data_IF_686001107836
#
_entry.id   IF_686001107836
#
_cell.length_a   1.000
_cell.length_b   1.000
_cell.length_c   1.000
_cell.angle_alpha   90.00
_cell.angle_beta   90.00
_cell.angle_gamma   90.00
#
_symmetry.space_group_name_H-M   'P 1'
#
loop_
_entity.id
_entity.type
_entity.pdbx_description
1 polymer ?
#
# COMPACT_ATOMS: atom_id res chain seq x y z
N UNK A 1 -7.62 0.16 -15.52
CA UNK A 1 -9.13 0.27 -15.25
C UNK A 1 -9.23 -0.60 -14.17
N UNK A 2 -9.11 -1.62 -13.80
CA UNK A 2 -9.95 -2.59 -12.93
C UNK A 2 -9.23 -2.04 -11.27
N UNK A 3 -7.91 -1.84 -11.23
CA UNK A 3 -7.94 -0.96 -10.06
C UNK A 3 -8.01 0.22 -9.96
N UNK A 4 -8.56 0.83 -10.69
CA UNK A 4 -9.11 2.01 -10.23
C UNK A 4 -10.73 1.74 -9.77
N UNK A 5 -11.42 0.62 -10.07
CA UNK A 5 -13.25 0.39 -10.16
C UNK A 5 -12.43 -0.84 -8.14
N UNK A 6 -11.19 -1.02 -8.55
CA UNK A 6 -10.59 -1.84 -7.19
C UNK A 6 -11.17 -0.76 -5.87
N UNK A 7 -10.76 -0.06 -5.90
CA UNK A 7 -10.16 1.16 -4.86
C UNK A 7 -11.48 1.82 -4.79
N UNK A 8 -12.30 1.99 -5.70
CA UNK A 8 -13.78 2.71 -5.33
C UNK A 8 -14.35 1.48 -4.67
N UNK A 9 -14.21 0.04 -5.11
CA UNK A 9 -15.04 -1.07 -4.32
C UNK A 9 -14.51 -0.63 -2.69
N UNK A 10 -13.45 -0.42 -2.36
CA UNK A 10 -12.68 -0.77 -1.05
C UNK A 10 -12.85 0.38 -0.72
N UNK A 11 -12.37 1.65 -0.78
CA UNK A 11 -12.30 2.86 -0.27
C UNK A 11 -14.05 3.50 0.18
N UNK A 12 -14.62 3.63 -1.37
CA UNK A 12 -15.96 3.92 -1.19
C UNK A 12 -17.22 3.16 -0.48
N UNK A 13 -17.03 1.99 -0.92
CA UNK A 13 -18.14 1.40 -1.36
C UNK A 13 -18.12 0.46 0.14
N UNK A 14 -16.99 -0.01 0.76
CA UNK A 14 -17.05 -0.91 1.42
C UNK A 14 -16.41 -0.13 2.95
N UNK A 15 -15.53 1.01 2.83
CA UNK A 15 -14.90 1.46 3.70
C UNK A 15 -15.84 2.88 4.25
N UNK A 16 -16.27 3.13 3.79
CA UNK A 16 -17.50 4.69 3.24
C UNK A 16 -16.46 6.03 3.32
N UNK A 17 -15.22 5.95 2.89
CA UNK A 17 -14.39 6.89 2.67
C UNK A 17 -14.94 8.06 2.21
N UNK A 18 -14.41 9.28 2.61
CA UNK A 18 -14.54 10.29 1.47
C UNK A 18 -13.78 10.27 0.58
N UNK A 19 -13.74 10.13 -0.58
CA UNK A 19 -12.60 9.56 -1.69
C UNK A 19 -13.31 10.48 -3.09
N UNK A 20 -12.39 10.75 -3.72
CA UNK A 20 -12.26 11.55 -5.18
C UNK A 20 -13.29 10.34 -6.29
N UNK A 21 -14.15 10.16 -6.61
CA UNK A 21 -14.41 9.55 -7.36
C UNK A 21 -14.85 10.11 -9.22
N UNK A 22 -15.12 9.14 -10.07
CA UNK A 22 -15.46 9.49 -11.65
C UNK A 22 -15.72 8.40 -12.46
N UNK A 23 -17.48 8.49 -11.63
CA UNK A 23 -18.15 6.98 -12.59
C UNK A 23 -17.84 6.12 -11.65
N UNK A 24 -17.15 4.76 -12.41
CA UNK A 24 -16.79 3.76 -10.88
C UNK A 24 -15.79 3.38 -10.66
N UNK A 25 -14.79 4.86 -10.54
CA UNK A 25 -13.21 4.52 -10.63
C UNK A 25 -13.31 5.45 -9.56
N UNK A 26 -12.24 5.24 -8.71
CA UNK A 26 -11.46 6.51 -7.81
C UNK A 26 -10.27 6.65 -7.95
N UNK A 27 -10.30 7.94 -7.88
CA UNK A 27 -8.75 8.50 -9.06
C UNK A 27 -9.19 9.92 -8.02
N UNK A 28 -7.13 10.18 -7.60
CA UNK A 28 -7.27 11.52 -7.02
C UNK A 28 -6.22 11.66 -7.79
N UNK A 29 -5.66 13.53 -7.14
CA UNK A 29 -4.67 13.95 -8.06
C UNK A 29 -3.07 13.46 -7.79
N UNK A 30 -2.69 12.62 -7.05
CA UNK A 30 -1.31 12.04 -6.62
C UNK A 30 -0.99 10.87 -7.47
N UNK A 31 -2.12 10.13 -8.69
CA UNK A 31 -2.43 9.56 -10.14
C UNK A 31 -2.31 9.90 -10.89
N UNK A 32 -1.57 11.25 -10.68
CA UNK A 32 -1.42 12.14 -11.96
C UNK A 32 0.35 12.26 -11.79
N UNK A 33 1.16 12.07 -10.81
CA UNK A 33 2.18 12.31 -10.41
C UNK A 33 3.35 11.26 -10.58
N UNK A 34 2.71 9.83 -11.33
CA UNK A 34 3.47 9.41 -12.29
C UNK A 34 4.03 8.23 -10.93
N UNK A 35 3.02 7.99 -10.39
CA UNK A 35 3.19 6.90 -9.30
C UNK A 35 3.64 5.17 -9.91
N UNK A 36 4.20 4.49 -8.82
CA UNK A 36 4.63 3.07 -9.20
C UNK A 36 3.50 2.29 -8.54
N UNK A 37 2.65 1.66 -9.49
CA UNK A 37 1.61 0.86 -8.66
C UNK A 37 2.08 -0.60 -8.85
N UNK A 38 1.81 -1.18 -7.59
CA UNK A 38 2.19 -2.53 -7.06
C UNK A 38 0.09 -3.18 -7.18
N UNK A 39 0.55 -4.34 -8.63
CA UNK A 39 -0.76 -4.92 -7.97
C UNK A 39 -0.33 -6.68 -7.57
N UNK A 40 -1.87 -7.24 -7.29
CA UNK A 40 -1.39 -8.39 -7.26
C UNK A 40 -2.76 -8.66 -8.11
N UNK A 41 -2.16 -9.92 -9.09
CA UNK A 41 -3.05 -9.70 -10.15
C UNK A 41 -3.33 -11.61 -10.54
N UNK A 42 -4.69 -12.21 -10.57
CA UNK A 42 -4.80 -13.39 -10.58
C UNK A 42 -4.62 -14.27 -12.06
N UNK A 43 -4.38 -15.16 -12.21
CA UNK A 43 -3.96 -15.95 -13.32
C UNK A 43 -4.73 -15.92 -14.86
N UNK A 44 -6.39 -15.13 -14.18
CA UNK A 44 -7.14 -14.75 -15.14
C UNK A 44 -6.67 -12.93 -15.64
N UNK A 45 -5.84 -12.26 -15.11
CA UNK A 45 -5.68 -11.38 -15.27
C UNK A 45 -6.70 -10.42 -14.25
N UNK A 46 -7.15 -10.58 -13.07
CA UNK A 46 -7.94 -9.95 -12.63
C UNK A 46 -7.08 -9.06 -11.54
N UNK A 47 -7.57 -7.97 -11.52
CA UNK A 47 -6.56 -7.08 -9.86
C UNK A 47 -7.38 -7.12 -8.66
N UNK A 48 -6.82 -7.71 -7.96
CA UNK A 48 -7.21 -8.86 -6.50
C UNK A 48 -6.02 -7.58 -5.27
N UNK A 49 -5.34 -6.91 -5.60
CA UNK A 49 -4.77 -5.93 -4.90
C UNK A 49 -3.88 -5.06 -5.59
N UNK A 50 -3.77 -3.73 -4.93
CA UNK A 50 -3.27 -2.75 -5.33
C UNK A 50 -2.55 -1.58 -4.28
N UNK A 51 -1.49 -1.41 -4.07
CA UNK A 51 -0.76 -0.22 -3.70
C UNK A 51 -0.26 0.92 -4.39
N UNK A 52 -0.67 2.17 -3.96
CA UNK A 52 0.56 3.24 -5.02
C UNK A 52 1.45 3.31 -3.85
N UNK A 53 2.77 4.02 -5.01
CA UNK A 53 4.03 3.92 -3.69
C UNK A 53 4.15 5.28 -4.78
N UNK A 54 4.44 6.44 -3.91
CA UNK A 54 4.97 7.75 -4.73
C UNK A 54 6.55 8.09 -3.96
N UNK A 55 7.60 8.70 -4.36
CA UNK A 55 8.72 9.57 -3.99
C UNK A 55 8.04 10.72 -2.66
N UNK A 56 9.06 10.73 -1.89
CA UNK A 56 8.89 11.94 -0.73
C UNK A 56 9.41 12.87 -1.28
N UNK A 57 10.50 13.19 -2.33
CA UNK A 57 10.88 14.24 -2.64
C UNK A 57 9.86 15.21 -3.40
N UNK A 58 8.46 14.30 -3.60
CA UNK A 58 7.75 15.47 -4.52
C UNK A 58 6.13 15.74 -3.60
N UNK A 59 5.20 15.78 -3.57
CA UNK A 59 3.93 15.51 -2.82
C UNK A 59 3.49 14.54 -2.58
N UNK A 60 3.09 14.59 -0.88
CA UNK A 60 2.48 13.19 -0.35
C UNK A 60 1.19 13.15 0.05
N UNK A 61 0.66 12.37 0.64
CA UNK A 61 -0.47 12.47 0.71
C UNK A 61 -0.11 12.37 2.23
N UNK A 62 0.47 12.17 2.96
CA UNK A 62 1.17 12.62 4.44
C UNK A 62 1.51 13.97 4.75
N UNK A 63 1.89 14.97 3.77
CA UNK A 63 2.17 16.12 3.74
C UNK A 63 1.23 17.33 3.30
N UNK A 64 0.59 16.60 2.18
CA UNK A 64 -0.49 17.43 1.73
C UNK A 64 -2.15 17.26 2.14
N UNK A 65 -2.51 16.13 2.54
CA UNK A 65 -3.90 15.53 2.87
C UNK A 65 -3.70 15.69 3.86
N UNK A 66 -2.99 14.76 5.01
CA UNK A 66 -3.18 14.58 6.11
C UNK A 66 -1.84 15.26 7.60
N UNK A 67 -1.84 16.56 6.93
CA UNK A 67 -0.97 16.99 7.24
C UNK A 67 -0.77 17.39 9.13
N UNK A 68 -2.68 17.04 9.22
CA UNK A 68 -3.04 17.32 10.36
C UNK A 68 -1.74 16.10 11.77
N UNK A 69 -1.92 14.96 11.42
CA UNK A 69 -1.32 13.76 11.53
C UNK A 69 0.83 14.22 11.95
N UNK A 70 1.00 14.93 11.64
CA UNK A 70 2.55 15.36 12.03
C UNK A 70 2.10 15.56 13.25
N UNK A 71 1.40 17.09 13.20
CA UNK A 71 1.38 17.69 14.34
C UNK A 71 2.64 19.18 14.23
N UNK A 72 3.72 19.22 14.94
CA UNK A 72 4.98 19.94 14.80
C UNK A 72 5.91 19.18 14.01
N UNK A 73 5.73 18.09 13.26
CA UNK A 73 6.56 17.61 12.63
C UNK A 73 6.57 18.01 11.60
N UNK A 74 7.92 17.57 10.67
CA UNK A 74 7.86 17.66 9.27
C UNK A 74 7.58 16.80 8.84
N UNK A 75 7.17 16.72 7.03
CA UNK A 75 7.14 15.30 6.97
C UNK A 75 8.22 14.61 6.14
N UNK A 76 8.43 13.84 6.15
CA UNK A 76 9.83 12.79 5.66
C UNK A 76 9.86 13.56 4.05
N UNK A 77 11.68 13.72 3.46
CA UNK A 77 11.82 14.15 2.36
C UNK A 77 12.65 13.70 2.07
N UNK A 78 13.06 12.11 0.82
CA UNK A 78 14.51 11.73 0.78
C UNK A 78 14.07 10.97 -0.15
N UNK A 79 15.23 11.17 -0.78
CA UNK A 79 15.12 9.82 -2.46
C UNK A 79 15.12 8.77 -1.46
N UNK A 80 15.40 8.07 -0.37
CA UNK A 80 15.22 6.67 0.24
C UNK A 80 14.06 6.48 0.62
N UNK A 81 13.05 7.41 0.68
CA UNK A 81 11.75 7.05 1.54
C UNK A 81 10.76 7.27 0.27
N UNK A 82 9.84 5.78 0.10
CA UNK A 82 8.79 6.38 -0.69
C UNK A 82 7.90 6.42 0.43
N UNK A 83 6.56 7.10 -0.11
CA UNK A 83 5.13 7.28 0.32
C UNK A 83 4.12 5.73 -0.19
N UNK A 84 3.54 5.17 0.92
CA UNK A 84 2.53 3.81 0.03
C UNK A 84 0.97 4.11 0.44
N UNK A 85 0.53 4.22 -0.14
CA UNK A 85 -1.03 5.06 -0.08
C UNK A 85 -2.27 3.60 -1.24
N UNK A 86 -3.29 4.43 -0.93
CA UNK A 86 -4.17 3.10 -1.50
C UNK A 86 -4.29 1.52 -1.64
N UNK A 87 -3.40 1.26 0.17
CA UNK A 87 -3.08 -0.05 -0.06
C UNK A 87 -4.71 -0.71 0.20
N UNK A 88 -4.94 -1.86 -0.96
CA UNK A 88 -6.34 -2.56 -0.99
C UNK A 88 -6.45 -3.62 -1.08
N UNK A 89 -7.15 -5.01 -0.88
CA UNK A 89 -7.31 -6.20 -1.25
C UNK A 89 -9.04 -6.49 -1.48
N UNK A 90 -9.05 -7.02 -2.48
CA UNK A 90 -10.22 -7.47 -2.85
C UNK A 90 -10.74 -8.78 -2.17
N UNK A 91 -11.19 -8.86 -0.58
CA UNK A 91 -11.66 -9.41 -0.36
C UNK A 91 -12.59 -10.74 -0.70
N UNK A 92 -13.12 -10.48 -1.32
CA UNK A 92 -14.23 -10.95 -1.90
C UNK A 92 -13.92 -12.03 -2.95
N UNK A 93 -13.47 -11.76 -3.61
CA UNK A 93 -12.58 -12.26 -4.66
C UNK A 93 -11.40 -12.83 -4.70
N UNK A 94 -10.28 -12.64 -3.54
CA UNK A 94 -9.13 -13.00 -2.60
C UNK A 94 -9.52 -13.85 -1.63
N UNK A 95 -10.01 -15.00 -2.05
CA UNK A 95 -10.88 -15.98 -0.93
C UNK A 95 -9.58 -16.87 -0.02
N UNK A 96 -8.51 -16.91 -0.17
CA UNK A 96 -7.26 -17.76 0.04
C UNK A 96 -6.48 -16.71 1.43
N UNK A 97 -7.21 -17.57 2.56
CA UNK A 97 -6.74 -17.14 4.15
C UNK A 97 -5.26 -17.85 4.18
N UNK A 98 -4.36 -17.06 4.73
CA UNK A 98 -3.22 -17.64 5.25
C UNK A 98 -3.49 -17.20 6.99
N UNK A 99 -2.32 -17.52 7.47
CA UNK A 99 -1.83 -17.50 8.72
C UNK A 99 -2.52 -16.12 9.44
N UNK A 100 -2.88 -16.45 10.86
CA UNK A 100 -3.69 -14.94 11.02
C UNK A 100 -5.13 -14.39 10.78
N UNK A 101 -5.68 -15.34 9.89
CA UNK A 101 -6.83 -14.94 9.04
C UNK A 101 -7.03 -13.92 8.38
N UNK A 102 -5.30 -13.60 8.01
CA UNK A 102 -5.25 -12.56 6.93
C UNK A 102 -4.84 -12.80 5.94
N UNK A 103 -5.54 -12.50 4.55
CA UNK A 103 -5.95 -12.31 3.49
C UNK A 103 -4.40 -13.18 2.44
N UNK A 104 -4.52 -14.49 1.15
CA UNK A 104 -3.08 -14.36 1.28
C UNK A 104 -1.99 -13.26 0.27
N UNK A 105 -3.42 -12.62 -0.20
CA UNK A 105 -2.76 -12.06 -1.21
C UNK A 105 -2.11 -10.36 -0.60
N UNK A 106 -2.88 -10.16 0.97
CA UNK A 106 -2.26 -9.09 1.38
C UNK A 106 -0.39 -9.60 1.88
N UNK A 107 -0.59 -10.69 1.84
CA UNK A 107 0.94 -11.11 2.07
C UNK A 107 2.11 -10.77 1.12
N UNK A 108 1.17 -11.38 0.26
CA UNK A 108 2.09 -10.95 -1.36
C UNK A 108 2.29 -9.45 -1.82
N UNK A 109 1.31 -8.38 -1.19
CA UNK A 109 1.24 -7.39 -1.54
C UNK A 109 2.04 -6.76 -0.50
N UNK A 110 2.08 -7.36 0.46
CA UNK A 110 3.72 -6.32 1.41
C UNK A 110 5.26 -6.75 0.75
N UNK A 111 4.84 -8.63 0.34
CA UNK A 111 6.39 -8.42 -0.02
C UNK A 111 6.44 -7.87 -0.74
N UNK A 112 5.69 -7.72 -2.24
CA UNK A 112 5.69 -6.65 -3.14
C UNK A 112 6.30 -5.24 -2.72
N UNK A 113 5.68 -4.35 -2.25
CA UNK A 113 6.07 -3.79 -1.69
C UNK A 113 7.64 -3.53 -1.54
N UNK A 114 8.07 -4.28 -0.23
CA UNK A 114 9.53 -4.86 0.23
C UNK A 114 10.54 -4.77 -1.26
N UNK A 115 9.86 -5.38 -2.11
CA UNK A 115 10.66 -5.70 -3.17
C UNK A 115 11.20 -4.92 -3.90
N UNK A 116 10.03 -3.99 -4.56
CA UNK A 116 9.85 -2.43 -5.03
C UNK A 116 10.57 -1.62 -4.24
N UNK A 117 10.36 -1.39 -3.49
CA UNK A 117 11.35 -0.25 -2.24
C UNK A 117 12.54 -0.62 -2.32
N UNK A 118 13.08 -1.77 -2.65
CA UNK A 118 14.34 -2.05 -2.68
C UNK A 118 15.24 -2.06 -4.41
N UNK A 119 14.20 -2.48 -4.83
CA UNK A 119 14.67 -2.26 -6.38
C UNK A 119 14.58 -0.69 -6.88
N UNK A 120 13.94 0.58 -5.88
CA UNK A 120 13.95 1.64 -6.22
C UNK A 120 15.11 2.68 -5.53
N UNK A 121 16.12 1.40 -4.57
CA UNK A 121 16.87 2.45 -3.94
C UNK A 121 16.66 2.90 -2.63
N UNK A 122 15.48 2.86 -2.19
CA UNK A 122 14.66 3.23 -0.80
C UNK A 122 15.01 2.38 0.03
N UNK A 123 15.04 2.65 1.26
CA UNK A 123 14.82 1.43 2.43
C UNK A 123 13.88 1.76 3.38
N UNK A 124 13.08 2.57 3.27
CA UNK A 124 11.52 2.84 4.08
C UNK A 124 10.58 3.19 3.08
N UNK A 125 9.44 2.87 3.85
CA UNK A 125 7.98 3.35 2.93
C UNK A 125 7.92 4.31 4.38
N UNK A 126 6.81 5.40 4.52
CA UNK A 126 6.24 6.11 5.48
C UNK A 126 4.60 5.94 4.74
N UNK A 127 3.95 5.60 5.28
CA UNK A 127 2.25 5.30 5.41
C UNK A 127 1.44 5.92 6.39
N UNK A 128 0.32 6.81 5.82
CA UNK A 128 -1.01 6.93 6.85
C UNK A 128 -1.59 5.79 6.14
N UNK A 129 -2.16 5.03 8.05
CA UNK A 129 -2.96 4.12 8.19
C UNK A 129 -3.96 4.24 9.22
N UNK A 130 -4.58 3.30 8.94
CA UNK A 130 -5.36 3.10 10.55
C UNK A 130 -4.77 2.20 11.67
N UNK A 131 -5.27 1.93 12.71
CA UNK A 131 -4.90 0.96 13.75
C UNK A 131 -5.33 -0.27 13.63
N UNK A 132 -6.02 -0.85 12.75
CA UNK A 132 -6.29 -2.25 12.06
C UNK A 132 -5.26 -2.31 11.19
N UNK A 133 -4.80 -1.83 10.25
CA UNK A 133 -3.87 -1.92 9.05
C UNK A 133 -2.42 -1.91 9.94
N UNK A 134 -2.50 -1.44 11.36
CA UNK A 134 -1.20 -1.79 11.71
C UNK A 134 -1.05 -2.78 12.83
N UNK A 135 -2.29 -3.31 13.32
CA UNK A 135 -2.35 -4.90 13.51
C UNK A 135 -1.88 -5.82 12.72
N UNK A 136 -2.32 -5.27 11.26
CA UNK A 136 -2.45 -6.79 10.22
C UNK A 136 -0.37 -6.76 10.39
N UNK A 137 -0.07 -5.21 9.71
CA UNK A 137 1.50 -5.29 9.38
C UNK A 137 1.93 -5.88 10.59
N UNK A 138 2.13 -6.07 11.81
CA UNK A 138 2.70 -6.55 12.87
C UNK A 138 2.33 -7.65 12.78
N UNK A 139 1.26 -8.43 12.84
CA UNK A 139 0.95 -10.14 12.64
C UNK A 139 1.79 -10.22 11.18
N UNK A 140 1.87 -9.76 10.64
CA UNK A 140 2.60 -10.06 9.19
C UNK A 140 4.11 -10.08 9.60
N UNK A 141 4.58 -9.84 10.86
CA UNK A 141 5.65 -9.86 10.33
C UNK A 141 6.28 -8.30 10.21
N UNK A 142 5.82 -6.93 9.74
CA UNK A 142 6.33 -6.05 9.15
C UNK A 142 5.79 -5.22 10.23
N UNK A 143 6.32 -4.57 11.32
CA UNK A 143 5.77 -3.15 12.43
C UNK A 143 5.77 -2.72 12.00
N UNK A 144 4.85 -1.37 12.08
CA UNK A 144 5.28 -0.01 11.83
C UNK A 144 6.23 0.73 12.66
N UNK A 145 6.75 1.34 12.39
CA UNK A 145 7.41 2.62 13.82
C UNK A 145 6.66 3.70 13.35
N UNK A 146 6.17 3.72 14.56
CA UNK A 146 5.58 5.39 14.62
C UNK A 146 6.07 6.19 14.50
N UNK A 147 5.79 7.24 13.36
CA UNK A 147 6.23 8.35 13.29
C UNK A 147 5.03 9.41 14.51
N UNK A 148 3.72 8.98 13.98
CA UNK A 148 2.93 10.03 14.48
C UNK A 148 1.89 9.29 15.37
N UNK A 149 1.64 9.96 16.61
CA UNK A 149 0.00 8.90 17.92
C UNK A 149 -1.02 8.95 16.89
N UNK A 150 -1.34 8.06 17.10
CA UNK A 150 -2.65 7.65 16.64
C UNK A 150 -3.58 8.94 16.70
N UNK A 151 -4.87 9.44 16.37
CA UNK A 151 -5.76 10.74 16.33
C UNK A 151 -6.97 10.08 15.58
N UNK A 152 -7.94 10.62 15.79
CA UNK A 152 -9.32 10.32 15.35
C UNK A 152 -9.58 11.55 14.12
N UNK A 153 -9.69 11.16 12.44
CA UNK A 153 -9.78 11.74 11.28
C UNK A 153 -11.42 11.44 10.92
N UNK A 154 -12.24 11.70 11.62
CA UNK A 154 -13.70 11.13 11.11
C UNK A 154 -14.04 10.05 11.38
N UNK A 155 -14.58 8.75 11.09
CA UNK A 155 -14.49 7.64 11.93
C UNK A 155 -13.51 7.02 12.04
N UNK A 156 -12.43 6.77 11.22
CA UNK A 156 -11.13 6.37 11.97
C UNK A 156 -10.48 6.87 12.75
N UNK A 157 -9.25 6.00 13.40
CA UNK A 157 -8.11 6.33 13.98
C UNK A 157 -7.26 6.12 12.98
N UNK A 158 -6.41 6.89 13.07
CA UNK A 158 -5.23 7.19 11.92
C UNK A 158 -4.54 7.89 12.92
N UNK A 159 -2.67 7.15 12.07
CA UNK A 159 -1.59 7.04 12.23
C UNK A 159 -0.25 7.37 11.17
N UNK A 160 0.16 8.01 11.33
CA UNK A 160 1.71 7.38 10.23
C UNK A 160 2.72 6.68 10.71
N UNK A 161 3.74 5.93 9.90
CA UNK A 161 4.62 5.29 10.66
C UNK A 161 5.54 4.79 9.32
N UNK A 162 6.39 4.20 9.56
CA UNK A 162 7.93 3.85 8.92
C UNK A 162 7.53 2.33 8.87
N UNK A 163 7.55 1.95 7.26
CA UNK A 163 8.09 0.44 7.40
C UNK A 163 9.58 0.25 6.61
N UNK A 164 10.30 -0.38 7.45
CA UNK A 164 11.65 -0.53 7.34
C UNK A 164 11.84 -1.60 6.32
N UNK A 165 13.28 -1.31 5.80
CA UNK A 165 13.76 -2.52 4.71
C UNK A 165 14.04 -3.73 6.26
N UNK A 166 13.33 -4.86 5.57
CA UNK A 166 13.78 -6.26 6.34
C UNK A 166 13.83 -7.12 5.89
N UNK A 167 14.82 -8.11 5.57
CA UNK A 167 14.91 -9.42 4.91
C UNK A 167 14.10 -10.49 6.36
N UNK A 168 14.16 -10.28 7.54
CA UNK A 168 13.38 -11.31 8.53
C UNK A 168 11.70 -11.00 7.64
N UNK A 169 11.34 -9.66 7.66
CA UNK A 169 9.73 -8.98 7.48
C UNK A 169 9.84 -10.41 6.03
N UNK A 170 10.53 -9.55 4.65
CA UNK A 170 10.29 -10.71 3.64
C UNK A 170 10.10 -11.98 3.46
N UNK A 171 11.32 -12.22 4.24
CA UNK A 171 10.94 -13.92 4.39
C UNK A 171 10.16 -14.74 5.34
N UNK A 172 9.47 -14.15 5.84
CA UNK A 172 8.08 -14.18 6.90
C UNK A 172 7.08 -13.93 5.86
N UNK A 173 6.55 -12.82 5.13
CA UNK A 173 5.63 -12.95 4.01
C UNK A 173 5.78 -13.40 2.68
N UNK A 174 7.01 -14.24 2.63
CA UNK A 174 7.18 -15.34 1.55
C UNK A 174 6.66 -16.64 2.68
N UNK A 175 6.90 -17.11 3.06
CA UNK A 175 6.64 -17.76 4.04
C UNK A 175 4.93 -18.18 3.84
N UNK A 176 4.39 -16.92 4.75
CA UNK A 176 3.09 -17.11 5.32
C UNK A 176 2.40 -17.32 3.74
N UNK A 177 3.09 -16.41 2.44
CA UNK A 177 1.85 -16.50 1.59
C UNK A 177 2.64 -17.82 0.73
N UNK A 178 3.03 -18.71 1.42
CA UNK A 178 3.63 -20.22 0.93
C UNK A 178 4.29 -19.81 -0.69
N UNK A 179 5.10 -18.91 -0.61
CA UNK A 179 5.77 -18.51 -1.84
C UNK A 179 7.51 -18.82 -1.17
N UNK A 180 8.30 -19.08 -2.34
CA UNK A 180 10.00 -19.52 -1.99
C UNK A 180 10.83 -18.97 -2.97
N UNK A 181 10.11 -17.41 -2.98
CA UNK A 181 10.83 -16.18 -3.87
C UNK A 181 10.25 -14.96 -4.18
N UNK A 182 11.36 -14.13 -4.99
CA UNK A 182 10.78 -13.08 -5.20
C UNK A 182 9.03 -12.66 -6.09
N UNK A 183 8.10 -11.95 -5.94
CA UNK A 183 6.79 -12.11 -6.62
C UNK A 183 6.70 -10.76 -7.80
N UNK A 184 7.43 -10.12 -7.39
CA UNK A 184 7.55 -8.69 -8.39
C UNK A 184 7.80 -9.61 -9.58
N UNK A 185 6.95 -9.42 -10.52
CA UNK A 185 7.34 -9.92 -12.19
C UNK A 185 7.24 -8.04 -12.81
N UNK A 186 8.73 -7.55 -13.27
CA UNK A 186 8.93 -6.88 -14.20
C UNK A 186 8.01 -6.90 -15.50
N UNK A 187 7.61 -6.23 -15.69
CA UNK A 187 6.93 -6.24 -16.87
C UNK A 187 7.38 -5.87 -18.28
N UNK A 188 7.85 -6.87 -19.11
CA UNK A 188 9.27 -6.60 -20.04
C UNK A 188 8.56 -4.97 -20.54
N UNK A 189 9.40 -3.82 -20.61
CA UNK A 189 9.51 -2.78 -21.85
C UNK A 189 9.01 -2.98 -22.91
N UNK A 190 7.40 -3.11 -22.73
CA UNK A 190 6.96 -2.71 -24.55
C UNK A 190 6.21 -3.95 -25.02
N UNK A 191 5.09 -3.47 -24.64
CA UNK A 191 3.69 -3.35 -25.46
C UNK A 191 3.16 -1.85 -25.42
N UNK A 192 3.73 -1.21 -26.47
CA UNK A 192 2.74 -0.24 -27.28
C UNK A 192 1.80 -0.42 -27.56
N UNK A 193 0.80 -0.41 -27.00
CA UNK A 193 -0.83 -0.40 -27.61
C UNK A 193 -0.75 0.14 -28.73
N UNK A 194 -0.84 -0.79 -29.38
CA UNK A 194 -1.48 -0.31 -31.35
C UNK A 194 -2.75 0.27 -31.09
#
# INVERSE_FOLDING_TARGET
>A
VQMFRLRRRVFRDRLDWTVSVSGDLEIDIYDALAPTYVLVVSDDYDVLGCVRLLSTTGPTMLADTFPILLGDKEAPRSELILESSRFCVDTDRAVELGPHGINRATFVLFAAMLETMRAKGANAIVTVTDVRMERILRRAGWPLERLTEPRKLGQTTALAGYLRDSDLALEAMYRQAGLEGPVVRNQPEGRKAA
#
